data_IF_785994165706
#
_entry.id   IF_785994165706
#
_cell.length_a   1.000
_cell.length_b   1.000
_cell.length_c   1.000
_cell.angle_alpha   90.00
_cell.angle_beta   90.00
_cell.angle_gamma   90.00
#
_symmetry.space_group_name_H-M   'P 1'
#
loop_
_entity.id
_entity.type
_entity.pdbx_description
1 polymer ?
#
# COMPACT_ATOMS: atom_id res chain seq x y z
N UNK A 1 1.22 25.45 -16.96
CA UNK A 1 1.12 24.74 -15.85
C UNK A 1 1.33 25.06 -14.14
N UNK A 2 0.45 26.09 -13.66
CA UNK A 2 1.08 26.14 -12.26
C UNK A 2 0.70 25.39 -11.31
N UNK A 3 -0.48 24.40 -11.17
CA UNK A 3 -0.68 23.47 -10.18
C UNK A 3 -1.21 22.66 -10.49
N UNK A 4 -1.63 21.34 -10.24
CA UNK A 4 -2.11 19.95 -10.60
C UNK A 4 -3.00 19.63 -9.05
N UNK A 5 -4.23 19.32 -9.79
CA UNK A 5 -4.94 19.10 -8.50
C UNK A 5 -6.01 17.03 -8.93
N UNK A 6 -5.64 16.64 -7.77
CA UNK A 6 -6.25 15.16 -7.78
C UNK A 6 -7.49 15.32 -6.05
N UNK A 7 -8.55 14.75 -6.47
CA UNK A 7 -9.46 14.82 -5.39
C UNK A 7 -9.26 13.33 -4.66
N UNK A 8 -9.36 13.41 -3.66
CA UNK A 8 -9.82 12.59 -1.92
C UNK A 8 -10.56 12.40 -1.70
N UNK A 9 -11.44 11.52 -1.67
CA UNK A 9 -13.41 11.25 -0.64
C UNK A 9 -13.47 10.19 0.00
N UNK A 10 -12.31 9.09 0.12
CA UNK A 10 -12.33 7.81 0.77
C UNK A 10 -11.27 8.15 1.55
N UNK A 11 -11.31 7.65 3.18
CA UNK A 11 -10.63 7.49 4.34
C UNK A 11 -9.77 5.80 4.12
N UNK A 12 -10.48 5.11 2.88
CA UNK A 12 -9.85 3.67 2.95
C UNK A 12 -8.86 3.32 1.48
N UNK A 13 -8.88 4.20 0.79
CA UNK A 13 -8.14 4.40 -0.46
C UNK A 13 -7.03 5.66 -0.07
N UNK A 14 -5.79 5.97 -0.46
CA UNK A 14 -4.73 6.84 -0.02
C UNK A 14 -3.95 7.20 -1.45
N UNK A 15 -2.79 7.40 -1.07
CA UNK A 15 -2.08 7.98 -1.99
C UNK A 15 -1.04 6.75 -2.69
N UNK A 16 -0.91 6.05 -1.55
CA UNK A 16 -0.43 4.64 -1.77
C UNK A 16 -1.28 3.26 -1.55
N UNK A 17 -2.10 3.45 -1.56
CA UNK A 17 -3.07 2.35 -1.61
C UNK A 17 -3.34 1.61 -3.23
N UNK A 18 -3.34 2.49 -3.98
CA UNK A 18 -3.12 2.25 -5.29
C UNK A 18 -2.17 3.10 -6.20
N UNK A 19 -1.83 2.85 -7.65
CA UNK A 19 -0.93 3.01 -8.51
C UNK A 19 -1.63 4.56 -8.90
N UNK A 20 -2.70 4.22 -9.28
CA UNK A 20 -3.31 5.98 -9.60
C UNK A 20 -2.98 7.06 -9.14
N UNK A 21 -3.13 7.62 -8.05
CA UNK A 21 -2.37 8.67 -7.63
C UNK A 21 -1.18 9.52 -7.84
N UNK A 22 -0.09 8.48 -8.11
CA UNK A 22 1.30 9.16 -8.62
C UNK A 22 1.34 8.70 -10.53
N UNK A 23 0.25 7.82 -11.19
CA UNK A 23 0.29 7.52 -12.34
C UNK A 23 -0.33 9.13 -12.73
N UNK A 24 -1.08 9.15 -12.76
CA UNK A 24 -2.24 10.60 -13.08
C UNK A 24 -1.59 11.88 -12.82
N UNK A 25 -1.70 11.95 -11.05
CA UNK A 25 -1.00 13.24 -11.13
C UNK A 25 0.32 13.33 -10.68
N UNK A 26 1.40 12.26 -10.00
CA UNK A 26 2.62 12.53 -10.72
C UNK A 26 3.05 12.48 -11.83
N UNK A 27 2.99 11.38 -12.68
CA UNK A 27 3.38 11.57 -14.11
C UNK A 27 2.64 12.75 -15.35
N UNK A 28 1.45 13.44 -14.54
CA UNK A 28 1.40 14.94 -14.89
C UNK A 28 2.20 15.73 -14.40
N UNK A 29 2.79 15.71 -13.73
CA UNK A 29 3.85 16.39 -12.75
C UNK A 29 4.92 16.38 -13.82
N UNK A 30 5.46 15.15 -13.94
CA UNK A 30 6.56 14.70 -14.18
C UNK A 30 6.34 15.35 -15.83
N UNK A 31 5.67 15.09 -16.52
CA UNK A 31 5.45 15.91 -17.92
C UNK A 31 5.48 17.19 -17.91
N UNK A 32 4.73 17.73 -17.16
CA UNK A 32 4.98 19.70 -17.12
C UNK A 32 6.74 19.86 -16.42
N UNK A 33 7.18 19.19 -15.68
CA UNK A 33 8.40 19.26 -15.54
C UNK A 33 9.61 19.31 -16.44
N UNK A 34 9.33 18.18 -17.43
CA UNK A 34 10.08 17.70 -17.93
C UNK A 34 9.83 18.49 -19.75
N UNK A 35 8.86 19.78 -19.91
CA UNK A 35 8.28 20.61 -20.50
C UNK A 35 8.83 22.07 -20.42
N UNK A 36 8.76 22.14 -19.26
CA UNK A 36 8.97 23.72 -18.60
C UNK A 36 10.32 23.79 -17.74
N UNK A 37 10.82 22.98 -17.50
CA UNK A 37 11.97 22.41 -16.46
C UNK A 37 11.68 22.63 -14.90
N UNK A 38 10.31 23.16 -14.72
CA UNK A 38 9.90 23.10 -12.98
C UNK A 38 8.79 22.60 -12.81
N UNK A 39 8.84 22.00 -11.90
CA UNK A 39 7.51 21.39 -11.47
C UNK A 39 6.45 22.28 -11.01
N UNK A 40 5.12 21.55 -11.30
CA UNK A 40 3.99 22.31 -10.81
C UNK A 40 3.59 22.18 -9.11
N UNK A 41 2.67 22.95 -8.94
CA UNK A 41 2.17 22.53 -7.33
C UNK A 41 1.62 21.54 -7.13
N UNK A 42 1.98 20.62 -7.15
CA UNK A 42 0.82 19.10 -6.92
C UNK A 42 -0.01 19.57 -5.49
N UNK A 43 -1.14 19.59 -5.21
CA UNK A 43 -2.28 19.85 -4.53
C UNK A 43 -3.47 18.26 -4.70
N UNK A 44 -3.91 18.49 -3.31
CA UNK A 44 -4.81 17.19 -3.08
C UNK A 44 -6.01 17.99 -2.34
N UNK A 45 -7.01 17.75 -3.44
CA UNK A 45 -8.42 18.56 -2.67
C UNK A 45 -8.55 17.27 -1.88
N UNK A 46 -8.77 17.47 -0.33
CA UNK A 46 -9.19 16.49 0.89
C UNK A 46 -10.89 16.81 0.74
N UNK A 47 -11.42 15.89 0.60
CA UNK A 47 -12.79 15.61 0.79
C UNK A 47 -13.09 14.32 1.55
N UNK A 48 -12.51 14.02 2.26
CA UNK A 48 -12.83 12.49 3.81
C UNK A 48 -13.55 12.91 4.21
N UNK A 49 -13.51 14.61 4.81
CA UNK A 49 -14.42 14.57 5.59
C UNK A 49 -15.27 15.78 4.96
N UNK A 50 -16.71 15.60 4.46
CA UNK A 50 -17.78 16.59 4.05
C UNK A 50 -18.01 17.85 4.85
N UNK A 51 -17.31 17.79 6.14
CA UNK A 51 -18.06 19.20 6.63
C UNK A 51 -16.24 19.76 6.82
N UNK A 52 -15.30 19.03 6.45
CA UNK A 52 -14.06 19.82 6.80
C UNK A 52 -13.24 19.22 5.09
N UNK A 53 -13.83 19.74 4.24
CA UNK A 53 -13.31 19.90 3.33
C UNK A 53 -12.04 20.71 2.84
N UNK A 54 -11.23 20.61 2.48
CA UNK A 54 -10.02 21.51 2.33
C UNK A 54 -9.01 20.53 0.55
N UNK A 55 -8.02 21.98 0.55
CA UNK A 55 -7.17 21.69 -0.39
C UNK A 55 -5.51 21.63 0.65
N UNK A 56 -4.86 20.66 0.14
CA UNK A 56 -3.64 20.22 0.80
C UNK A 56 -2.72 20.35 -0.22
N UNK A 57 -1.16 20.21 0.09
CA UNK A 57 -0.43 20.27 -0.86
C UNK A 57 0.05 18.53 -1.01
N UNK A 58 0.20 18.22 -1.89
CA UNK A 58 0.22 16.56 -2.14
C UNK A 58 1.62 16.13 -1.17
N UNK A 59 2.51 16.89 -1.29
CA UNK A 59 3.93 16.32 0.10
C UNK A 59 3.57 15.93 1.17
N UNK A 60 1.80 17.35 1.64
CA UNK A 60 1.86 17.32 3.42
C UNK A 60 0.81 16.29 3.46
N UNK A 61 -0.21 15.79 2.28
CA UNK A 61 -1.00 15.08 2.47
C UNK A 61 -0.44 13.22 2.59
N UNK A 62 0.47 13.04 1.83
CA UNK A 62 1.62 12.36 1.59
C UNK A 62 2.00 11.39 3.09
N UNK A 63 2.55 12.44 3.50
CA UNK A 63 3.06 12.72 4.64
C UNK A 63 2.76 12.47 6.47
N UNK A 64 1.43 12.54 5.88
CA UNK A 64 0.19 12.37 6.69
C UNK A 64 -0.41 10.83 6.64
N UNK A 65 -0.58 10.97 5.31
CA UNK A 65 -0.75 9.78 5.37
C UNK A 65 -0.03 7.91 5.56
N UNK A 66 1.79 8.59 5.33
CA UNK A 66 2.40 7.34 5.58
C UNK A 66 2.46 7.11 7.23
N UNK A 67 2.52 8.15 8.09
CA UNK A 67 2.42 8.43 9.49
C UNK A 67 1.46 7.82 9.88
N UNK A 68 0.10 7.56 9.70
CA UNK A 68 -1.27 7.40 9.78
C UNK A 68 -1.31 6.05 9.50
N UNK A 69 -0.81 5.50 8.73
CA UNK A 69 -0.69 4.40 8.00
C UNK A 69 0.26 3.04 8.15
N UNK A 70 1.43 3.49 6.84
CA UNK A 70 2.49 2.58 6.95
C UNK A 70 3.65 2.80 7.67
N UNK A 71 4.20 3.69 8.37
CA UNK A 71 4.33 3.90 9.81
C UNK A 71 4.10 3.38 11.03
N UNK A 72 2.66 3.19 10.82
CA UNK A 72 1.84 3.24 12.37
C UNK A 72 2.02 1.78 12.40
N UNK A 73 2.39 1.38 13.58
CA UNK A 73 2.69 -0.09 14.13
C UNK A 73 1.46 -0.56 14.59
N UNK A 74 0.24 0.22 14.50
CA UNK A 74 -1.48 -0.55 14.93
C UNK A 74 -1.43 -1.15 13.08
N UNK A 75 -1.14 -0.91 12.18
CA UNK A 75 -1.33 -1.07 10.88
C UNK A 75 -0.38 -2.13 10.62
N UNK A 76 0.90 -2.12 10.51
CA UNK A 76 1.82 -2.78 10.65
C UNK A 76 1.25 -4.42 11.35
N UNK A 77 0.77 -4.09 12.48
CA UNK A 77 0.15 -5.42 13.02
C UNK A 77 -1.05 -5.74 12.08
N UNK A 78 -1.74 -5.28 11.80
CA UNK A 78 -2.93 -5.50 11.26
C UNK A 78 -2.52 -6.23 10.04
N UNK A 79 -1.64 -5.84 9.00
CA UNK A 79 -1.08 -6.19 7.87
C UNK A 79 -0.42 -7.52 8.34
N UNK A 80 0.18 -7.82 9.54
CA UNK A 80 0.72 -8.89 9.95
C UNK A 80 -0.17 -10.12 10.36
N UNK A 81 -1.26 -10.19 10.50
CA UNK A 81 -2.37 -10.84 10.96
C UNK A 81 -3.02 -11.36 9.48
N UNK A 82 -2.87 -10.83 8.63
CA UNK A 82 -3.33 -11.35 7.26
C UNK A 82 -2.17 -12.56 6.76
N UNK A 83 -0.63 -12.48 7.19
CA UNK A 83 0.18 -13.20 6.75
C UNK A 83 0.67 -12.99 5.31
N UNK A 84 0.30 -13.64 4.24
CA UNK A 84 1.35 -13.44 2.64
C UNK A 84 0.59 -12.73 2.18
N UNK A 85 -0.98 -11.99 2.12
CA UNK A 85 -1.30 -11.00 1.71
C UNK A 85 -1.53 -9.48 2.15
N UNK A 86 -1.16 -9.60 3.53
CA UNK A 86 -0.42 -8.57 4.25
C UNK A 86 0.52 -8.26 4.05
N UNK A 87 1.95 -8.71 3.84
CA UNK A 87 3.28 -8.68 3.29
C UNK A 87 3.11 -8.15 1.73
N UNK A 88 2.46 -8.86 1.44
CA UNK A 88 1.74 -7.82 -0.41
C UNK A 88 1.48 -6.91 -0.33
N UNK A 89 0.71 -6.13 0.45
CA UNK A 89 0.12 -4.96 1.11
C UNK A 89 1.17 -4.22 1.34
N UNK A 90 1.91 -4.38 2.24
CA UNK A 90 3.05 -3.50 2.47
C UNK A 90 3.84 -3.00 1.24
N UNK A 91 4.40 -4.20 0.31
CA UNK A 91 5.21 -3.78 -0.74
C UNK A 91 4.22 -3.51 -1.85
N UNK A 92 3.22 -3.29 -2.18
CA UNK A 92 2.53 -2.33 -2.87
C UNK A 92 2.61 -1.25 -2.25
N UNK A 93 2.65 -0.62 -1.10
CA UNK A 93 2.86 0.47 -0.53
C UNK A 93 3.69 0.98 -1.14
N UNK A 94 5.21 0.61 -0.81
CA UNK A 94 6.83 0.68 -0.72
C UNK A 94 6.55 1.43 -2.09
N UNK A 95 6.10 0.19 -3.36
CA UNK A 95 6.08 0.23 -4.98
C UNK A 95 5.11 1.77 -5.33
N UNK A 96 3.83 2.03 -4.94
CA UNK A 96 3.73 2.83 -5.30
C UNK A 96 4.16 4.30 -4.64
N UNK A 97 5.02 4.20 -3.11
CA UNK A 97 5.62 5.43 -2.66
C UNK A 97 7.24 5.34 -3.95
N UNK A 98 7.72 4.32 -4.20
CA UNK A 98 8.43 4.28 -5.68
C UNK A 98 8.03 4.81 -6.93
N UNK A 99 6.77 4.47 -7.34
CA UNK A 99 5.94 5.54 -7.97
C UNK A 99 6.05 7.13 -7.95
N UNK A 100 5.93 7.81 -6.95
CA UNK A 100 5.43 8.83 -6.24
C UNK A 100 6.91 9.42 -6.23
N UNK A 101 8.10 8.49 -5.89
CA UNK A 101 9.72 9.33 -5.91
C UNK A 101 10.19 9.21 -7.16
N UNK A 102 9.78 8.31 -8.29
CA UNK A 102 10.31 8.30 -9.86
C UNK A 102 9.23 9.74 -10.98
N UNK A 103 7.81 9.65 -10.45
CA UNK A 103 7.43 10.77 -11.03
C UNK A 103 7.20 12.56 -10.26
N UNK A 104 7.51 12.41 -8.97
CA UNK A 104 7.51 13.89 -8.61
C UNK A 104 8.31 13.61 -7.46
N UNK A 105 9.57 13.31 -7.57
CA UNK A 105 10.96 13.57 -6.48
C UNK A 105 10.51 14.13 -5.40
N UNK A 106 10.10 15.57 -5.98
CA UNK A 106 10.16 16.96 -4.89
C UNK A 106 9.15 17.18 -3.77
N UNK A 107 8.46 16.00 -4.20
CA UNK A 107 6.97 15.43 -3.27
C UNK A 107 7.65 14.83 -2.10
N UNK A 108 8.55 13.79 -2.17
CA UNK A 108 8.74 12.64 -1.60
C UNK A 108 10.65 13.28 -0.82
N UNK A 109 10.96 12.98 0.66
CA UNK A 109 11.87 13.17 1.48
C UNK A 109 12.57 11.97 2.09
N UNK A 110 13.87 12.27 1.79
CA UNK A 110 14.85 11.72 2.31
C UNK A 110 14.56 10.64 3.93
N UNK A 111 13.67 11.15 4.63
CA UNK A 111 13.29 10.76 6.13
C UNK A 111 12.59 9.48 6.04
N UNK A 112 10.93 9.80 4.85
CA UNK A 112 10.51 8.68 4.71
C UNK A 112 10.67 7.67 4.27
N UNK A 113 11.75 7.55 3.33
CA UNK A 113 12.48 6.43 2.57
C UNK A 113 13.08 6.01 3.85
N UNK A 114 13.49 6.78 4.91
CA UNK A 114 14.58 5.72 6.26
C UNK A 114 13.50 5.49 7.10
N UNK A 115 12.07 5.87 7.43
CA UNK A 115 11.53 5.24 8.28
C UNK A 115 10.76 3.78 7.89
N UNK A 116 10.41 3.71 6.38
CA UNK A 116 10.24 2.69 5.72
C UNK A 116 11.28 1.14 6.15
N UNK A 117 13.03 1.82 5.93
CA UNK A 117 13.45 0.94 6.49
C UNK A 117 14.02 0.70 8.00
N UNK A 118 13.22 1.63 9.12
CA UNK A 118 13.32 1.18 10.30
C UNK A 118 12.56 0.40 10.45
N UNK A 119 11.39 0.68 9.81
CA UNK A 119 9.87 0.09 10.14
C UNK A 119 9.94 -1.72 9.84
N UNK A 120 10.27 -2.12 8.63
CA UNK A 120 10.18 -3.04 8.30
C UNK A 120 11.79 -3.58 7.67
N UNK A 121 12.64 -3.26 8.00
CA UNK A 121 13.53 -4.03 7.75
C UNK A 121 14.84 -3.63 9.15
N UNK A 122 14.95 -2.65 10.33
CA UNK A 122 15.44 -2.89 11.49
C UNK A 122 14.18 -3.23 12.68
N UNK A 123 13.12 -3.51 12.35
CA UNK A 123 11.70 -3.95 13.11
C UNK A 123 12.58 -3.01 14.10
N UNK A 124 11.81 -1.74 14.20
CA UNK A 124 11.78 -0.06 15.04
C UNK A 124 10.92 -0.70 16.15
N UNK A 125 9.77 -1.18 15.74
CA UNK A 125 8.57 -1.72 16.91
C UNK A 125 8.78 -3.15 17.38
N UNK A 126 9.92 -3.65 17.14
CA UNK A 126 9.98 -4.81 17.74
C UNK A 126 8.92 -6.00 17.68
N UNK A 127 8.47 -6.14 16.46
CA UNK A 127 6.69 -6.86 16.11
C UNK A 127 7.55 -8.55 15.31
N UNK A 128 8.70 -8.34 15.21
CA UNK A 128 9.43 -9.74 15.10
C UNK A 128 9.10 -10.02 13.51
N UNK A 129 9.67 -8.64 12.96
CA UNK A 129 9.34 -8.55 11.67
C UNK A 129 10.04 -9.96 10.67
N UNK A 130 11.37 -9.73 10.75
CA UNK A 130 12.43 -10.81 10.41
C UNK A 130 11.70 -12.04 10.05
N UNK A 131 11.47 -12.82 11.14
CA UNK A 131 10.76 -13.82 11.61
C UNK A 131 9.09 -14.29 11.00
N UNK A 132 8.70 -13.04 10.86
CA UNK A 132 7.58 -12.74 10.25
C UNK A 132 7.35 -13.11 8.98
N UNK A 133 8.30 -12.18 8.27
CA UNK A 133 8.44 -12.05 6.47
C UNK A 133 8.95 -13.12 5.82
N UNK A 134 10.00 -14.35 6.85
CA UNK A 134 10.61 -15.40 6.63
C UNK A 134 9.69 -16.75 5.95
N UNK A 135 9.05 -16.12 7.40
CA UNK A 135 7.95 -17.70 7.61
C UNK A 135 6.54 -17.28 6.13
N UNK A 136 6.34 -16.06 6.07
CA UNK A 136 5.15 -15.98 5.33
C UNK A 136 5.41 -15.48 3.78
N UNK A 137 6.54 -14.55 3.77
CA UNK A 137 6.51 -13.67 1.90
C UNK A 137 8.03 -13.25 2.27
N UNK A 138 9.17 -13.76 2.34
CA UNK A 138 10.22 -13.80 2.22
C UNK A 138 10.76 -13.08 1.24
N UNK A 139 9.96 -13.20 -0.74
CA UNK A 139 10.24 -12.42 -1.66
C UNK A 139 9.75 -10.91 -1.51
N UNK A 140 8.77 -10.62 -0.93
CA UNK A 140 7.90 -9.60 -0.37
C UNK A 140 9.09 -8.53 0.51
N UNK A 141 9.51 -8.68 1.28
CA UNK A 141 10.41 -7.90 1.99
C UNK A 141 11.98 -7.64 1.09
N UNK A 142 12.41 -8.85 0.57
CA UNK A 142 12.85 -8.84 -0.42
C UNK A 142 13.02 -7.62 -1.78
N UNK A 143 11.70 -7.74 -2.34
CA UNK A 143 11.40 -6.73 -3.29
C UNK A 143 11.47 -4.94 -2.55
N UNK A 144 10.43 -4.97 -1.39
CA UNK A 144 10.90 -3.92 -0.27
C UNK A 144 12.42 -3.34 -0.40
N UNK A 145 13.56 -4.55 0.06
CA UNK A 145 14.40 -3.87 0.25
C UNK A 145 14.89 -3.15 -1.51
N UNK A 146 14.82 -4.16 -2.15
CA UNK A 146 15.23 -3.80 -3.41
C UNK A 146 14.84 -2.20 -3.61
N UNK A 147 13.54 -2.04 -3.74
CA UNK A 147 13.16 -0.87 -3.37
C UNK A 147 14.45 0.60 -3.02
N UNK A 148 14.43 0.45 -1.78
CA UNK A 148 14.60 0.99 -0.96
C UNK A 148 16.44 1.02 -1.64
N UNK A 149 16.84 0.12 -1.60
CA UNK A 149 18.02 0.30 -2.17
C UNK A 149 18.52 1.06 -3.69
N UNK A 150 17.18 1.05 -4.81
CA UNK A 150 17.66 1.46 -5.66
C UNK A 150 17.72 2.81 -5.56
N UNK A 151 16.40 3.30 -4.63
CA UNK A 151 15.96 4.55 -4.64
C UNK A 151 17.32 5.47 -3.86
N UNK A 152 18.28 4.59 -3.28
CA UNK A 152 19.85 5.16 -2.90
C UNK A 152 20.71 5.31 -4.01
N UNK A 153 20.51 3.88 -4.67
CA UNK A 153 21.26 3.70 -5.99
C UNK A 153 21.15 4.81 -7.19
N UNK A 154 19.81 5.06 -7.08
CA UNK A 154 19.86 6.40 -8.26
C UNK A 154 19.81 8.00 -7.42
N UNK A 155 20.05 7.97 -6.73
CA UNK A 155 20.13 9.12 -5.88
C UNK A 155 18.59 9.89 -5.39
N UNK A 156 17.85 9.06 -5.48
CA UNK A 156 16.36 9.57 -4.87
C UNK A 156 16.34 9.51 -3.50
N UNK A 157 17.10 8.65 -2.99
CA UNK A 157 17.32 8.73 -1.48
C UNK A 157 18.47 8.60 -0.65
N UNK A 158 18.83 10.06 0.05
CA UNK A 158 20.07 9.75 0.56
C UNK A 158 19.78 9.54 2.01
N UNK A 159 21.11 8.39 2.56
CA UNK A 159 21.08 7.82 3.77
C UNK A 159 22.34 7.24 3.90
N UNK A 160 22.59 6.99 5.42
CA UNK A 160 24.20 6.64 6.01
C UNK A 160 24.81 4.81 5.33
N UNK A 161 25.72 4.92 5.66
CA UNK A 161 26.31 3.97 4.92
C UNK A 161 25.82 2.51 5.36
N UNK A 162 25.56 2.61 6.96
CA UNK A 162 25.44 1.92 8.20
C UNK A 162 23.41 0.81 7.75
N UNK A 163 23.13 1.80 7.23
CA UNK A 163 21.65 2.11 6.75
C UNK A 163 21.75 0.57 5.47
N UNK A 164 22.55 1.39 4.15
CA UNK A 164 23.06 0.48 2.64
C UNK A 164 23.42 -0.56 3.36
N UNK A 165 24.63 -0.48 4.13
CA UNK A 165 25.13 -1.79 4.38
C UNK A 165 24.20 -3.15 5.31
N UNK A 166 23.30 -2.65 6.17
CA UNK A 166 22.04 -3.40 6.86
C UNK A 166 21.02 -3.55 6.18
N UNK A 167 20.97 -2.81 4.86
CA UNK A 167 19.61 -3.45 3.65
C UNK A 167 20.39 -4.31 2.83
N UNK A 168 21.76 -4.18 2.26
CA UNK A 168 22.39 -4.91 1.60
C UNK A 168 22.75 -6.43 2.33
N UNK A 169 23.06 -6.76 3.48
CA UNK A 169 22.98 -7.45 4.24
C UNK A 169 21.94 -8.68 4.57
N UNK A 170 20.81 -7.69 4.69
CA UNK A 170 19.24 -8.04 4.93
C UNK A 170 19.03 -9.10 3.28
N UNK A 171 19.11 -8.25 2.35
CA UNK A 171 19.01 -8.48 0.59
C UNK A 171 19.40 -9.82 0.65
N UNK A 172 20.93 -10.20 1.40
CA UNK A 172 22.02 -11.00 1.28
C UNK A 172 21.27 -12.38 1.81
N UNK A 173 21.26 -12.26 2.62
CA UNK A 173 20.52 -13.43 3.49
C UNK A 173 18.85 -13.85 2.81
N UNK A 174 18.24 -13.08 2.70
CA UNK A 174 17.14 -13.21 1.81
C UNK A 174 17.15 -14.08 0.62
N UNK A 175 17.85 -13.63 -0.14
CA UNK A 175 18.52 -14.03 -1.22
C UNK A 175 19.39 -15.81 -1.49
N UNK A 176 19.73 -15.64 -0.43
CA UNK A 176 20.77 -16.65 0.02
C UNK A 176 19.49 -18.22 0.47
N UNK A 177 19.11 -17.92 1.33
CA UNK A 177 17.85 -18.63 2.02
C UNK A 177 17.01 -19.00 1.31
N UNK A 178 16.17 -18.17 0.55
CA UNK A 178 14.85 -18.16 -0.26
C UNK A 178 15.36 -18.63 -2.23
N UNK A 179 16.58 -18.67 -2.09
CA UNK A 179 16.90 -18.22 -3.81
C UNK A 179 16.23 -17.26 -4.64
N UNK A 180 16.42 -16.33 -3.80
CA UNK A 180 15.74 -14.63 -4.12
C UNK A 180 16.91 -14.02 -5.21
N UNK A 181 16.58 -13.82 -6.29
CA UNK A 181 17.22 -13.51 -7.68
C UNK A 181 17.30 -12.02 -8.08
N UNK A 182 17.60 -11.31 -8.28
CA UNK A 182 17.18 -9.79 -9.12
C UNK A 182 18.07 -10.13 -10.30
N UNK A 183 16.97 -9.75 -11.33
CA UNK A 183 17.57 -9.58 -12.46
C UNK A 183 18.29 -8.35 -13.40
N UNK A 184 18.31 -7.31 -12.65
CA UNK A 184 18.80 -6.35 -12.68
C UNK A 184 20.62 -6.04 -12.43
N UNK A 185 21.51 -6.03 -12.83
CA UNK A 185 22.73 -6.46 -12.97
C UNK A 185 23.43 -4.94 -12.27
N UNK A 186 23.26 -3.96 -12.27
CA UNK A 186 23.33 -2.33 -11.61
C UNK A 186 22.75 -2.65 -10.26
N UNK A 187 21.12 -3.56 -10.27
CA UNK A 187 21.68 -3.62 -8.43
C UNK A 187 22.19 -4.61 -7.94
N UNK A 188 22.38 -5.37 -8.47
CA UNK A 188 23.43 -6.67 -7.85
C UNK A 188 24.60 -6.08 -7.40
N UNK A 189 25.23 -5.17 -8.35
CA UNK A 189 26.37 -4.50 -8.22
C UNK A 189 26.42 -3.63 -7.02
N UNK A 190 25.66 -2.90 -6.66
CA UNK A 190 25.29 -1.58 -5.64
C UNK A 190 25.05 -2.34 -4.42
N UNK A 191 24.49 -3.65 -4.02
CA UNK A 191 24.15 -4.47 -3.02
C UNK A 191 25.78 -4.39 -2.76
N UNK A 192 26.27 -5.71 -3.93
CA UNK A 192 27.76 -5.73 -3.39
C UNK A 192 28.63 -5.07 -3.01
N UNK A 193 28.53 -3.96 -3.75
CA UNK A 193 29.23 -3.03 -3.34
C UNK A 193 29.45 -2.33 -1.40
N UNK A 194 27.83 -2.62 -1.22
CA UNK A 194 27.42 -1.95 0.14
C UNK A 194 27.01 -3.06 1.42
N UNK A 195 27.22 -4.58 1.24
CA UNK A 195 27.18 -5.94 1.79
C UNK A 195 28.37 -5.60 2.17
N UNK A 196 28.70 -6.13 3.90
CA UNK A 196 29.38 -6.08 4.48
C UNK A 196 30.74 -7.24 3.62
N UNK A 197 31.92 -6.59 3.17
CA UNK A 197 32.65 -8.07 2.97
C UNK A 197 32.96 -8.85 4.03
N UNK A 198 32.41 -10.00 4.00
CA UNK A 198 33.15 -11.14 4.49
C UNK A 198 34.20 -11.14 4.72
N UNK A 199 34.50 -10.47 6.72
CA UNK A 199 35.80 -10.72 7.52
C UNK A 199 36.56 -11.87 6.27
N UNK A 200 37.92 -11.18 5.83
CA UNK A 200 39.04 -12.16 5.56
C UNK A 200 38.86 -13.68 6.08
N UNK A 201 38.35 -14.58 5.70
CA UNK A 201 38.41 -15.53 5.85
C UNK A 201 39.80 -16.42 6.71
N UNK A 202 40.02 -16.42 7.79
CA UNK A 202 40.76 -17.02 8.36
C UNK A 202 41.67 -18.17 7.09
N UNK A 203 42.48 -17.82 6.80
CA UNK A 203 43.43 -18.71 4.87
C UNK A 203 43.20 -19.59 5.10
N UNK A 204 42.12 -20.35 4.32
CA UNK A 204 42.08 -21.29 3.50
C UNK A 204 42.63 -21.12 2.10
N UNK A 205 43.98 -20.23 1.86
CA UNK A 205 44.33 -20.43 0.67
C UNK A 205 44.37 -21.59 0.12
N UNK A 206 43.49 -22.00 -0.94
CA UNK A 206 43.43 -22.97 -1.81
C UNK A 206 44.56 -22.65 -2.20
N UNK A 207 46.20 -23.50 -1.94
CA UNK A 207 47.07 -23.98 -2.89
C UNK A 207 46.75 -24.66 -3.91
N UNK A 208 46.97 -24.03 -4.98
CA UNK A 208 47.05 -24.60 -6.44
C UNK A 208 47.56 -25.55 -6.83
N UNK A 209 47.76 -26.79 -6.19
CA UNK A 209 48.25 -28.06 -6.32
C UNK A 209 48.00 -28.75 -7.78
N UNK A 210 48.65 -28.89 -9.05
CA UNK A 210 48.87 -29.40 -10.09
C UNK A 210 49.19 -31.01 -9.52
N UNK A 211 48.44 -31.59 -9.64
CA UNK A 211 48.39 -32.60 -9.60
C UNK A 211 47.73 -33.54 -10.62
N UNK A 212 48.32 -34.42 -11.55
CA UNK A 212 47.74 -35.27 -12.41
C UNK A 212 47.50 -36.34 -11.87
N UNK A 213 46.56 -37.00 -12.03
CA UNK A 213 45.94 -38.21 -11.51
C UNK A 213 45.05 -38.82 -12.61
N UNK A 214 46.15 -40.17 -13.46
CA UNK A 214 45.27 -40.99 -14.35
C UNK A 214 43.75 -42.13 -14.04
N UNK A 215 43.55 -42.39 -15.39
CA UNK A 215 42.01 -43.06 -14.73
C UNK A 215 42.51 -44.55 -14.76
N UNK A 216 41.87 -45.21 -13.70
CA UNK A 216 41.61 -46.00 -13.30
C UNK A 216 39.89 -47.03 -13.11
N UNK A 217 39.44 -47.85 -13.24
CA UNK A 217 38.74 -48.46 -13.52
C UNK A 217 37.36 -49.29 -12.62
N UNK A 218 36.05 -48.95 -12.86
CA UNK A 218 35.28 -49.76 -11.76
C UNK A 218 35.12 -50.80 -10.58
N UNK A 219 33.78 -50.19 -10.26
CA UNK A 219 33.77 -51.03 -9.10
C UNK A 219 32.61 -50.21 -8.14
N UNK A 220 31.44 -50.45 -8.19
CA UNK A 220 30.59 -50.28 -6.94
C UNK A 220 29.16 -49.53 -7.36
N UNK A 221 27.92 -49.85 -7.94
CA UNK A 221 26.88 -49.09 -7.76
C UNK A 221 25.90 -48.74 -6.48
N UNK A 222 26.38 -47.49 -5.93
CA UNK A 222 24.96 -47.12 -4.73
C UNK A 222 23.46 -47.19 -5.66
N UNK A 223 22.78 -47.73 -4.64
CA UNK A 223 21.08 -47.84 -5.11
C UNK A 223 20.10 -46.29 -6.26
N UNK A 224 19.89 -46.73 -6.66
CA UNK A 224 18.70 -46.00 -7.56
C UNK A 224 17.86 -45.53 -6.66
N UNK A 225 18.07 -44.54 -5.73
CA UNK A 225 16.76 -43.57 -5.06
C UNK A 225 16.37 -42.70 -5.94
N UNK A 226 15.14 -43.55 -6.52
CA UNK A 226 13.88 -42.95 -7.49
C UNK A 226 13.17 -41.75 -6.06
N UNK A 227 13.33 -40.31 -7.02
CA UNK A 227 12.53 -39.91 -5.91
C UNK A 227 10.96 -40.03 -5.80
N UNK A 228 10.47 -40.01 -5.01
CA UNK A 228 8.75 -40.01 -4.59
C UNK A 228 8.10 -38.72 -5.68
N UNK A 229 6.90 -39.13 -6.28
CA UNK A 229 6.61 -38.37 -7.43
C UNK A 229 5.91 -37.33 -5.82
N UNK A 230 6.29 -36.09 -6.52
CA UNK A 230 5.45 -34.60 -5.51
C UNK A 230 4.23 -34.67 -5.39
N UNK A 231 3.14 -34.99 -4.67
CA UNK A 231 2.09 -35.29 -4.60
C UNK A 231 1.01 -33.29 -4.27
N UNK A 232 0.48 -33.46 -5.59
CA UNK A 232 -0.22 -32.34 -6.27
C UNK A 232 -0.71 -31.60 -4.93
N UNK A 233 -1.08 -30.39 -4.60
CA UNK A 233 -1.27 -29.79 -3.60
C UNK A 233 -2.79 -29.96 -3.96
N UNK A 234 -4.06 -30.11 -2.40
CA UNK A 234 -5.03 -30.63 -3.00
C UNK A 234 -5.48 -29.01 -3.31
N UNK A 235 -6.82 -29.37 -4.33
CA UNK A 235 -7.51 -28.26 -5.14
C UNK A 235 -8.37 -27.18 -3.93
N UNK A 236 -8.06 -25.77 -4.22
CA UNK A 236 -8.23 -24.90 -3.28
C UNK A 236 -9.45 -24.32 -4.24
N UNK A 237 -10.75 -25.00 -3.15
CA UNK A 237 -12.47 -24.15 -3.31
C UNK A 237 -12.36 -23.26 -3.01
N UNK A 238 -12.15 -22.06 -3.84
CA UNK A 238 -12.97 -20.66 -3.08
C UNK A 238 -14.57 -20.48 -2.75
N UNK A 239 -14.82 -19.31 -1.95
CA UNK A 239 -15.91 -18.99 -1.98
C UNK A 239 -16.72 -18.79 -3.21
N UNK A 240 -18.17 -19.70 -4.01
CA UNK A 240 -18.86 -19.40 -4.60
C UNK A 240 -19.92 -18.27 -4.15
N UNK A 241 -19.57 -16.97 -5.02
CA UNK A 241 -20.74 -16.30 -4.61
C UNK A 241 -21.98 -16.63 -5.65
N UNK A 242 -22.90 -17.35 -4.60
CA UNK A 242 -24.61 -17.71 -4.68
C UNK A 242 -24.96 -16.06 -5.04
N UNK A 243 -25.67 -16.39 -6.28
CA UNK A 243 -26.57 -15.19 -6.79
C UNK A 243 -28.08 -14.73 -5.78
N UNK A 244 -27.93 -13.98 -5.27
CA UNK A 244 -28.48 -13.14 -4.33
C UNK A 244 -29.80 -12.86 -4.82
N UNK A 245 -31.49 -13.09 -5.36
CA UNK A 245 -32.07 -12.85 -5.92
C UNK A 245 -32.82 -11.74 -4.81
N UNK A 246 -32.98 -10.38 -5.42
CA UNK A 246 -33.42 -9.08 -4.85
C UNK A 246 -34.70 -10.02 -3.83
N UNK A 247 -34.98 -9.06 -3.03
CA UNK A 247 -36.10 -8.80 -2.50
C UNK A 247 -37.47 -8.49 -2.90
N UNK A 248 -38.36 -9.65 -3.50
CA UNK A 248 -39.84 -9.57 -3.71
C UNK A 248 -40.41 -8.12 -3.62
N UNK A 249 -40.42 -7.08 -4.18
CA UNK A 249 -41.07 -5.84 -3.84
C UNK A 249 -42.77 -6.43 -3.13
N UNK A 250 -43.06 -5.45 -1.98
CA UNK A 250 -44.47 -6.26 -1.68
C UNK A 250 -45.47 -6.06 -2.63
N UNK A 251 -46.73 -6.71 -2.98
CA UNK A 251 -47.84 -6.24 -4.14
C UNK A 251 -48.07 -5.30 -3.77
N UNK A 252 -48.19 -4.59 -5.17
CA UNK A 252 -48.62 -3.38 -5.26
C UNK A 252 -49.85 -2.88 -4.58
N UNK A 253 -50.79 -3.62 -4.37
CA UNK A 253 -51.93 -3.18 -3.00
C UNK A 253 -51.51 -2.89 -1.84
N UNK A 254 -50.56 -3.54 -1.13
CA UNK A 254 -50.20 -2.88 -0.27
C UNK A 254 -49.33 -1.80 -0.32
N UNK A 255 -48.52 -1.26 -1.06
CA UNK A 255 -48.16 0.42 -1.39
C UNK A 255 -48.97 0.92 -1.64
N UNK A 256 -49.85 0.88 -2.21
CA UNK A 256 -51.18 1.79 -2.17
C UNK A 256 -51.90 2.26 -1.09
N UNK A 257 -52.01 1.25 -0.15
CA UNK A 257 -52.46 1.56 1.52
C UNK A 257 -51.73 1.98 2.29
N UNK A 258 -50.14 2.27 2.52
CA UNK A 258 -49.33 2.79 2.97
C UNK A 258 -49.04 4.23 2.34
N UNK A 259 -49.19 4.41 1.04
CA UNK A 259 -49.22 6.00 -0.08
C UNK A 259 -50.75 6.35 1.00
N UNK A 260 -51.92 5.97 0.56
CA UNK A 260 -52.93 6.39 0.50
C UNK A 260 -53.38 6.95 2.09
N UNK A 261 -52.87 6.41 3.18
CA UNK A 261 -53.09 6.32 4.34
C UNK A 261 -51.95 7.85 4.85
N UNK A 262 -51.20 7.73 4.57
CA UNK A 262 -50.08 9.19 4.66
C UNK A 262 -50.36 10.11 3.66
N UNK A 263 -51.31 10.68 2.38
CA UNK A 263 -51.83 11.47 2.11
C UNK A 263 -53.18 11.83 2.77
N UNK A 264 -53.88 10.91 3.29
CA UNK A 264 -55.20 11.54 4.30
C UNK A 264 -54.53 11.70 5.80
N UNK A 265 -53.73 11.53 6.31
CA UNK A 265 -52.95 12.19 7.66
C UNK A 265 -52.26 13.44 7.06
N UNK A 266 -52.12 13.85 5.91
CA UNK A 266 -51.31 14.55 5.50
C UNK A 266 -52.42 16.21 5.14
N UNK A 267 -53.93 15.31 4.10
CA UNK A 267 -54.93 16.24 4.33
C UNK A 267 -56.00 16.41 5.34
N UNK A 268 -55.86 15.18 6.33
CA UNK A 268 -56.82 15.27 7.63
C UNK A 268 -56.54 16.29 8.25
N UNK A 269 -55.42 16.48 9.12
CA UNK A 269 -54.83 17.60 9.88
C UNK A 269 -54.42 18.95 9.56
N UNK A 270 -55.06 19.13 8.08
CA UNK A 270 -54.63 20.94 7.63
C UNK A 270 -56.39 21.15 7.92
N UNK A 271 -57.44 20.39 7.42
CA UNK A 271 -58.46 20.72 7.58
C UNK A 271 -59.27 21.12 9.44
N UNK A 272 -58.94 20.10 9.99
CA UNK A 272 -59.07 20.33 11.33
C UNK A 272 -58.39 21.88 12.37
N UNK A 273 -57.05 21.90 11.07
CA UNK A 273 -56.78 23.44 11.83
C UNK A 273 -57.34 24.81 11.68
N UNK A 274 -57.37 24.74 10.23
CA UNK A 274 -58.69 25.86 9.60
C UNK A 274 -59.76 26.13 10.15
N UNK A 275 -60.67 25.17 10.73
CA UNK A 275 -62.12 25.45 11.73
C UNK A 275 -61.70 25.75 12.92
N UNK A 276 -60.48 25.48 13.95
CA UNK A 276 -60.58 26.40 14.94
C UNK A 276 -59.68 27.16 14.76
N UNK A 277 -59.31 27.82 13.36
CA UNK A 277 -58.79 29.29 13.51
C UNK A 277 -59.71 30.29 13.32
N UNK A 278 -60.74 29.95 12.99
CA UNK A 278 -61.50 30.92 12.58
C UNK A 278 -62.94 31.38 13.66
N UNK A 279 -63.25 30.88 14.69
CA UNK A 279 -63.53 31.15 16.35
C UNK A 279 -62.96 32.01 17.02
N UNK A 280 -61.84 32.19 16.61
CA UNK A 280 -61.45 33.42 18.02
C UNK A 280 -61.42 34.90 16.78
N UNK A 281 -61.71 35.31 16.68
CA UNK A 281 -61.52 37.10 16.45
C UNK A 281 -62.71 37.70 16.54
N UNK A 282 -62.88 38.65 17.85
CA UNK A 282 -64.36 39.59 17.93
C UNK A 282 -63.49 41.38 17.29
N UNK A 283 -63.69 41.90 16.76
CA UNK A 283 -63.67 43.07 16.46
C UNK A 283 -63.83 43.94 17.49
N UNK A 284 -62.34 44.61 17.35
CA UNK A 284 -62.42 46.06 17.66
C UNK A 284 -62.09 47.62 16.58
N UNK A 285 -63.27 47.88 16.80
CA UNK A 285 -63.28 49.28 16.00
C UNK A 285 -62.43 50.39 17.23
N UNK A 286 -61.92 51.31 16.34
CA UNK A 286 -61.84 52.61 16.64
C UNK A 286 -60.97 53.34 15.94
N UNK A 287 -61.80 54.70 15.14
CA UNK A 287 -61.52 56.22 14.42
C UNK A 287 -61.29 56.85 15.63
N UNK A 288 -60.37 57.87 15.37
CA UNK A 288 -60.01 59.12 15.90
C UNK A 288 -61.37 60.15 15.63
N UNK A 289 -61.48 61.02 17.39
CA UNK A 289 -62.07 62.07 17.65
C UNK A 289 -62.87 62.21 18.48
#
# INVERSE_FOLDING_TARGET
MEAALLARSSNLYGMLTTDDPFQYLGGLGQAVRHLTGKAPELLISNLRDPRAARTETAAGFLATELVTRNFHPGWIKGMQAEGYSGALNMLDSINNFWGWTATAPEIVRDDQWQEFAEDYVRDKYKLGMDKWVEQHAPQAQAQMIERMLEAARKDYWKTDAATLQRLAQRYENLSKRFDIHSSNAAFREFVKANAPTAAPGFGLQAATATGQVTPASTGGHPEDVRPEPLSSPPPVQGMKLGKVSPPVPPPAALAWLFGGALMLLAFGGGALRSLFAFSLNPASSKVSA
#
